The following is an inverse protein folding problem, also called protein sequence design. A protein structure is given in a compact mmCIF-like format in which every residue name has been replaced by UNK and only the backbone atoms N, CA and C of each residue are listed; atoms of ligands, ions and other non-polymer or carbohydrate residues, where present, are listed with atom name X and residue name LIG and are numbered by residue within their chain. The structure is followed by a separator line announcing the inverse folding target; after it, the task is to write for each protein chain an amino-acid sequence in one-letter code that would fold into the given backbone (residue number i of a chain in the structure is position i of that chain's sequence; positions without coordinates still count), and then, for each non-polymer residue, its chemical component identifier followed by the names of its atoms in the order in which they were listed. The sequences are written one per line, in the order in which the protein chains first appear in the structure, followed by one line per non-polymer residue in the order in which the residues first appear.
data_IF_375751073532
#
_entry.id   IF_375751073532
#
_cell.length_a   1.000
_cell.length_b   1.000
_cell.length_c   1.000
_cell.angle_alpha   90.00
_cell.angle_beta   90.00
_cell.angle_gamma   90.00
#
_symmetry.space_group_name_H-M   'P 1'
#
loop_
_entity.id
_entity.type
_entity.pdbx_description
1 polymer ?
#
# COMPACT_ATOMS: atom_id res chain seq x y z
N UNK A 1 3.96 -19.89 0.77
CA UNK A 1 4.05 -19.24 -0.57
C UNK A 1 2.66 -18.38 -0.48
N UNK A 2 3.31 -17.35 -1.14
CA UNK A 2 2.17 -16.40 -1.76
C UNK A 2 1.40 -16.80 -2.35
N UNK A 3 0.02 -16.65 -2.79
CA UNK A 3 -1.29 -16.68 -3.69
C UNK A 3 -1.01 -16.05 -4.59
N UNK A 4 -0.77 -16.04 -5.88
CA UNK A 4 -0.63 -14.98 -6.64
C UNK A 4 -2.20 -14.66 -6.95
N UNK A 5 -2.45 -13.27 -6.64
CA UNK A 5 -3.62 -12.35 -6.78
C UNK A 5 -4.39 -12.80 -7.78
N UNK A 6 -5.83 -12.90 -7.76
CA UNK A 6 -6.33 -13.59 -8.93
C UNK A 6 -7.09 -12.49 -9.73
N UNK A 7 -6.42 -12.72 -11.41
CA UNK A 7 -6.65 -11.45 -11.99
C UNK A 7 -8.25 -11.18 -12.25
N UNK A 8 -8.79 -9.66 -12.94
CA UNK A 8 -9.96 -9.45 -12.85
C UNK A 8 -10.95 -10.00 -13.87
N UNK A 9 -11.65 -9.86 -14.29
CA UNK A 9 -12.53 -10.48 -14.64
C UNK A 9 -12.15 -10.25 -16.39
N UNK A 10 -11.86 -11.56 -17.31
CA UNK A 10 -11.45 -11.28 -18.86
C UNK A 10 -10.14 -10.88 -18.70
N UNK A 11 -9.30 -10.66 -18.28
CA UNK A 11 -8.30 -10.22 -17.44
C UNK A 11 -6.59 -11.43 -17.79
N UNK A 12 -5.34 -11.02 -18.54
CA UNK A 12 -4.52 -11.87 -18.09
C UNK A 12 -4.03 -11.78 -16.70
N UNK A 13 -2.98 -13.08 -16.28
CA UNK A 13 -2.88 -13.10 -15.25
C UNK A 13 -1.41 -12.08 -14.71
N UNK A 14 -1.68 -11.87 -13.56
CA UNK A 14 -0.77 -10.89 -12.82
C UNK A 14 0.70 -11.11 -13.43
N UNK A 15 1.60 -10.24 -13.52
CA UNK A 15 3.05 -10.20 -14.08
C UNK A 15 3.64 -10.15 -12.45
N UNK A 16 3.19 -8.42 -12.39
CA UNK A 16 4.25 -8.30 -10.73
C UNK A 16 3.03 -8.05 -10.01
N UNK A 17 3.24 -8.44 -8.41
CA UNK A 17 2.66 -8.32 -7.51
C UNK A 17 3.36 -7.84 -6.07
N UNK A 18 2.74 -7.22 -4.91
CA UNK A 18 3.01 -7.36 -3.90
C UNK A 18 3.14 -8.72 -3.00
N UNK A 19 3.67 -9.13 -2.18
CA UNK A 19 3.99 -10.19 -1.53
C UNK A 19 3.57 -9.65 0.31
N UNK A 20 2.05 -9.89 0.48
CA UNK A 20 2.35 -9.66 1.97
C UNK A 20 2.82 -11.15 2.96
N UNK A 21 4.24 -9.91 3.33
CA UNK A 21 5.03 -10.79 4.13
C UNK A 21 4.76 -10.20 5.29
N UNK A 22 4.86 -11.32 6.72
CA UNK A 22 4.72 -10.89 8.16
C UNK A 22 5.52 -9.79 8.35
N UNK A 23 6.25 -9.51 8.00
CA UNK A 23 7.25 -7.90 8.18
C UNK A 23 6.47 -6.68 8.97
N UNK A 24 6.16 -6.45 7.89
CA UNK A 24 5.02 -5.22 8.18
C UNK A 24 4.10 -5.00 9.84
N UNK A 25 3.89 -6.13 9.79
CA UNK A 25 2.93 -6.40 10.98
C UNK A 25 4.06 -7.03 12.26
N UNK A 26 5.01 -7.74 11.90
CA UNK A 26 5.61 -7.83 13.26
C UNK A 26 6.67 -6.68 13.44
N UNK A 27 6.68 -6.03 13.05
CA UNK A 27 7.39 -3.97 13.38
C UNK A 27 6.74 -3.74 13.59
N UNK A 28 4.84 -3.47 12.99
CA UNK A 28 3.89 -3.06 14.08
C UNK A 28 3.67 -3.76 15.44
N UNK A 29 3.65 -4.60 15.28
CA UNK A 29 3.71 -5.66 16.72
C UNK A 29 4.76 -5.26 18.29
N UNK A 30 6.15 -5.03 17.51
CA UNK A 30 7.34 -4.83 18.19
C UNK A 30 7.33 -3.52 18.29
N UNK A 31 6.90 -2.31 17.66
CA UNK A 31 6.44 -1.17 18.24
C UNK A 31 5.70 -0.82 18.61
N UNK A 32 4.33 -1.40 18.80
CA UNK A 32 3.66 -0.96 19.91
C UNK A 32 3.51 -1.82 20.97
N UNK A 33 4.50 -2.89 21.59
CA UNK A 33 5.18 -3.27 22.64
C UNK A 33 5.83 -2.42 22.97
N UNK A 34 7.16 -2.32 22.52
CA UNK A 34 7.54 -0.62 22.99
C UNK A 34 7.23 0.23 23.10
N UNK A 35 6.74 0.84 22.48
CA UNK A 35 6.08 2.22 23.26
C UNK A 35 4.88 1.56 24.21
N UNK A 36 4.18 0.47 24.62
CA UNK A 36 3.63 0.03 25.68
C UNK A 36 4.73 -0.23 26.65
N UNK A 37 5.89 -0.32 26.99
CA UNK A 37 6.89 -0.65 27.88
C UNK A 37 7.39 0.85 28.05
N UNK A 38 7.45 1.54 27.41
CA UNK A 38 7.57 2.83 27.39
C UNK A 38 6.80 3.99 28.55
N UNK A 39 5.23 3.38 28.35
CA UNK A 39 4.44 4.55 28.82
C UNK A 39 4.14 3.82 29.89
N UNK A 40 4.33 2.64 30.43
CA UNK A 40 3.68 1.78 31.62
C UNK A 40 5.23 2.42 32.41
N UNK A 41 6.31 2.26 31.77
CA UNK A 41 7.29 2.80 33.01
C UNK A 41 7.23 4.54 33.09
N UNK A 42 7.37 5.34 32.19
CA UNK A 42 6.56 6.28 32.58
C UNK A 42 5.54 6.78 33.51
N UNK A 43 4.71 5.59 33.61
CA UNK A 43 3.39 6.10 34.50
C UNK A 43 3.21 5.47 35.44
N UNK A 44 4.30 4.66 36.22
CA UNK A 44 4.52 3.64 37.08
C UNK A 44 6.14 4.54 37.72
N UNK A 45 6.49 5.03 37.24
CA UNK A 45 8.35 5.58 37.68
C UNK A 45 9.17 4.29 38.03
N UNK A 46 8.28 3.25 37.70
CA UNK A 46 9.76 2.17 38.04
C UNK A 46 9.54 0.74 36.97
N UNK A 47 10.05 -0.22 37.40
CA UNK A 47 9.83 -1.62 36.24
C UNK A 47 9.29 -2.80 36.76
N UNK A 48 8.39 -2.54 37.96
CA UNK A 48 7.58 -3.28 38.72
C UNK A 48 6.50 -3.49 38.19
N UNK A 49 5.96 -3.26 37.11
CA UNK A 49 4.67 -3.85 35.99
C UNK A 49 5.62 -5.27 34.99
N UNK A 50 6.68 -5.09 34.89
CA UNK A 50 7.15 -6.20 34.17
C UNK A 50 7.17 -7.68 34.91
N UNK A 51 6.96 -7.31 36.22
CA UNK A 51 6.96 -9.01 37.75
C UNK A 51 5.73 -9.08 37.01
N UNK A 52 4.16 -8.63 36.55
CA UNK A 52 2.95 -9.17 36.75
C UNK A 52 2.84 -9.98 35.05
N UNK A 53 2.47 -11.05 35.16
CA UNK A 53 2.54 -12.08 33.56
C UNK A 53 1.28 -11.27 33.11
N UNK A 54 0.42 -10.52 33.80
CA UNK A 54 -1.45 -10.42 33.32
C UNK A 54 -0.49 -8.89 32.82
N UNK A 55 -0.11 -8.18 32.71
CA UNK A 55 0.41 -6.75 32.04
C UNK A 55 0.69 -7.16 30.75
N UNK A 56 1.66 -8.30 30.30
CA UNK A 56 2.13 -8.59 29.48
C UNK A 56 1.33 -9.19 28.58
N UNK A 57 0.41 -9.72 28.79
CA UNK A 57 -0.49 -10.89 28.25
C UNK A 57 -1.62 -9.67 28.33
N UNK A 58 -1.82 -8.56 28.49
CA UNK A 58 -2.45 -7.16 27.76
C UNK A 58 -1.86 -6.46 26.72
N UNK A 59 -0.18 -6.42 27.03
CA UNK A 59 0.31 -5.05 25.72
C UNK A 59 0.29 -6.60 24.70
N UNK A 60 0.44 -7.78 25.04
CA UNK A 60 0.20 -8.70 23.78
C UNK A 60 -0.66 -8.69 23.24
N UNK A 61 -1.61 -8.48 23.90
CA UNK A 61 -2.69 -8.33 22.60
C UNK A 61 -3.35 -7.30 22.29
N UNK A 62 -3.45 -6.50 23.02
CA UNK A 62 -2.79 -4.84 22.14
C UNK A 62 -2.52 -4.98 21.28
N UNK A 63 -0.91 -4.91 21.07
CA UNK A 63 0.00 -5.08 19.72
C UNK A 63 -0.15 -6.10 19.08
N UNK A 64 -0.89 -6.90 19.05
CA UNK A 64 -1.66 -7.76 18.30
C UNK A 64 -2.55 -7.46 17.31
N UNK A 65 -3.71 -6.48 17.90
CA UNK A 65 -4.88 -6.36 17.45
C UNK A 65 -4.44 -4.87 16.64
N UNK A 66 -3.38 -3.88 17.14
CA UNK A 66 -3.20 -2.77 16.41
C UNK A 66 -2.01 -3.26 15.10
N UNK A 67 -1.25 -4.48 15.69
CA UNK A 67 -0.34 -5.03 14.04
C UNK A 67 -1.42 -5.79 13.01
N UNK A 68 -2.60 -6.13 13.74
CA UNK A 68 -3.35 -6.66 12.51
C UNK A 68 -4.19 -5.64 11.58
N UNK A 69 -4.68 -4.27 12.53
CA UNK A 69 -5.54 -3.13 11.75
C UNK A 69 -4.31 -3.03 11.18
N UNK A 70 -2.92 -3.13 11.12
CA UNK A 70 -1.93 -1.94 10.65
C UNK A 70 -2.16 -2.79 9.27
N UNK A 71 -1.43 -3.97 9.65
CA UNK A 71 -1.04 -5.15 8.19
C UNK A 71 -2.97 -4.96 7.53
N UNK A 72 -4.01 -5.33 8.09
CA UNK A 72 -5.00 -5.03 6.79
C UNK A 72 -5.25 -3.72 6.09
N UNK A 73 -4.85 -2.86 6.22
CA UNK A 73 -4.50 -1.34 5.75
C UNK A 73 -3.54 -1.59 4.27
N UNK A 74 -2.78 -2.75 4.38
CA UNK A 74 -1.80 -2.62 3.58
C UNK A 74 -2.16 -3.36 1.91
N UNK A 75 -3.27 -2.40 1.37
CA UNK A 75 -3.59 -2.89 0.14
C UNK A 75 -2.26 -3.76 -0.57
N UNK A 76 -2.92 -4.81 -1.35
CA UNK A 76 -2.68 -5.59 -2.07
C UNK A 76 -2.45 -5.16 -3.43
N UNK A 77 -1.29 -4.65 -3.73
CA UNK A 77 -1.17 -4.27 -5.28
C UNK A 77 -0.64 -5.17 -6.09
N UNK A 78 -1.33 -5.24 -7.49
CA UNK A 78 -1.14 -6.53 -8.65
C UNK A 78 -1.30 -5.67 -9.56
N UNK A 79 -0.39 -6.02 -11.00
CA UNK A 79 -0.40 -5.39 -12.30
C UNK A 79 -0.19 -6.38 -13.61
N UNK A 80 -0.69 -6.14 -14.07
CA UNK A 80 -0.75 -7.49 -15.15
C UNK A 80 -0.25 -6.65 -16.50
N UNK A 81 -0.15 -7.01 -17.79
CA UNK A 81 0.18 -6.60 -19.00
C UNK A 81 -0.60 -5.30 -19.51
N UNK A 82 -1.79 -5.32 -18.80
CA UNK A 82 -2.79 -4.21 -19.54
C UNK A 82 -3.61 -3.56 -18.54
N UNK A 83 -3.38 -4.41 -17.23
CA UNK A 83 -4.21 -3.77 -16.35
C UNK A 83 -3.47 -4.06 -14.73
N UNK A 84 -4.07 -2.99 -13.95
CA UNK A 84 -3.27 -2.43 -12.97
C UNK A 84 -4.32 -2.83 -11.72
N UNK A 85 -4.32 -2.95 -10.19
CA UNK A 85 -5.32 -3.11 -9.25
C UNK A 85 -4.44 -2.81 -8.01
N UNK A 86 -5.20 -2.33 -7.05
CA UNK A 86 -4.62 -1.89 -5.51
C UNK A 86 -6.28 -2.31 -4.67
N UNK A 87 -5.93 -3.71 -3.91
CA UNK A 87 -7.40 -3.88 -3.24
C UNK A 87 -8.15 -4.60 -4.24
N UNK A 88 -9.39 -3.67 -3.61
CA UNK A 88 -11.00 -4.16 -4.34
C UNK A 88 -11.20 -3.31 -5.82
N UNK A 89 -10.18 -2.25 -5.96
CA UNK A 89 -10.20 -1.71 -7.43
C UNK A 89 -9.31 -1.51 -8.24
N UNK A 90 -9.43 -1.54 -9.10
CA UNK A 90 -8.83 -1.90 -10.86
C UNK A 90 -9.30 -1.28 -12.18
N UNK A 91 -7.93 -0.60 -12.79
CA UNK A 91 -7.84 -0.20 -14.11
C UNK A 91 -8.07 -0.79 -15.18
N UNK A 92 -7.78 -0.71 -16.33
CA UNK A 92 -7.31 -1.16 -17.53
C UNK A 92 -6.27 0.26 -17.80
N UNK A 93 -4.86 0.12 -18.08
CA UNK A 93 -3.66 0.43 -17.97
C UNK A 93 -3.61 1.08 -19.81
N UNK A 94 -4.23 0.27 -20.55
CA UNK A 94 -4.35 0.30 -21.65
C UNK A 94 -5.59 1.32 -22.66
N UNK A 95 -6.18 1.57 -21.56
CA UNK A 95 -7.98 2.31 -21.79
C UNK A 95 -7.55 3.51 -21.20
N UNK A 96 -6.41 4.02 -20.59
CA UNK A 96 -6.82 5.33 -19.74
C UNK A 96 -7.43 6.12 -20.24
N UNK A 97 -8.34 7.41 -19.52
CA UNK A 97 -8.88 8.60 -19.80
C UNK A 97 -8.41 9.61 -19.12
N UNK A 98 -7.97 9.38 -17.97
CA UNK A 98 -7.78 10.32 -16.58
C UNK A 98 -6.61 9.52 -15.89
N UNK A 99 -5.47 10.14 -16.07
CA UNK A 99 -4.36 10.40 -14.65
C UNK A 99 -3.88 11.58 -14.03
N UNK A 100 -4.48 11.06 -12.75
CA UNK A 100 -4.40 12.99 -12.16
C UNK A 100 -3.61 12.79 -10.60
N UNK A 101 -2.43 13.58 -10.28
CA UNK A 101 -1.49 13.20 -9.02
C UNK A 101 -2.58 14.39 -8.36
N UNK A 102 -2.54 14.26 -7.21
CA UNK A 102 -2.90 14.99 -6.16
C UNK A 102 -1.72 14.82 -4.82
N UNK A 103 -1.56 16.48 -4.65
CA UNK A 103 -0.30 16.53 -3.98
C UNK A 103 -1.23 16.47 -2.69
N UNK A 104 -1.16 15.97 -1.29
CA UNK A 104 -1.52 16.22 -0.08
C UNK A 104 -0.17 15.85 1.00
N UNK A 105 -0.98 15.00 1.73
CA UNK A 105 0.37 14.94 3.14
C UNK A 105 0.36 12.87 2.96
N UNK A 106 -0.45 12.61 1.85
CA UNK A 106 -0.49 11.22 1.33
C UNK A 106 -0.55 11.76 -0.06
N UNK A 107 0.41 11.94 -0.78
CA UNK A 107 0.19 11.97 -2.40
C UNK A 107 -0.53 10.88 -2.76
N UNK A 108 -1.51 10.91 -3.32
CA UNK A 108 -2.32 10.07 -4.39
C UNK A 108 -2.34 10.39 -5.92
N UNK A 109 -2.18 8.91 -6.82
CA UNK A 109 -2.65 8.93 -7.79
C UNK A 109 -3.37 8.35 -8.28
N UNK A 110 -4.57 8.67 -8.72
CA UNK A 110 -5.80 8.60 -9.39
C UNK A 110 -5.70 8.48 -10.73
N UNK A 111 -6.26 7.26 -11.30
CA UNK A 111 -6.54 6.55 -12.36
C UNK A 111 -7.74 6.44 -12.84
N UNK A 112 -8.18 6.45 -14.07
CA UNK A 112 -9.43 6.49 -14.61
C UNK A 112 -9.55 5.88 -16.03
N UNK A 113 -10.08 4.44 -16.36
CA UNK A 113 -9.76 4.15 -17.81
C UNK A 113 -11.18 4.51 -18.29
N UNK A 114 -11.29 3.87 -19.24
CA UNK A 114 -12.59 4.57 -20.69
C UNK A 114 -13.96 3.56 -20.52
N UNK A 115 -13.90 2.81 -19.44
CA UNK A 115 -14.98 1.98 -19.29
C UNK A 115 -16.03 2.69 -17.75
N UNK A 116 -15.18 3.58 -17.25
CA UNK A 116 -15.32 4.14 -16.09
C UNK A 116 -15.14 3.61 -14.80
N UNK A 117 -14.04 2.68 -14.83
CA UNK A 117 -13.35 2.31 -13.57
C UNK A 117 -12.22 3.24 -12.62
N UNK A 118 -11.85 3.18 -11.43
CA UNK A 118 -11.59 4.36 -10.78
C UNK A 118 -10.60 3.53 -10.13
N UNK A 119 -9.57 4.10 -9.76
CA UNK A 119 -8.20 3.43 -9.10
C UNK A 119 -7.29 4.63 -8.31
N UNK A 120 -7.51 4.61 -7.05
CA UNK A 120 -6.71 5.74 -6.24
C UNK A 120 -5.40 5.05 -5.71
N UNK A 121 -4.16 5.38 -5.90
CA UNK A 121 -3.08 4.82 -4.99
C UNK A 121 -2.51 5.51 -4.55
N UNK A 122 -1.74 5.28 -3.49
CA UNK A 122 -1.05 5.72 -2.63
C UNK A 122 0.16 5.68 -2.77
N UNK A 123 1.17 6.96 -3.06
CA UNK A 123 2.35 6.63 -4.11
C UNK A 123 3.29 6.50 -2.73
N UNK A 124 3.22 6.62 -1.43
CA UNK A 124 4.28 5.64 -0.39
C UNK A 124 3.91 4.63 -0.67
N UNK A 125 3.06 4.11 -0.55
CA UNK A 125 2.69 2.41 -0.68
C UNK A 125 3.33 1.92 -2.49
N UNK A 126 3.07 2.81 -3.28
CA UNK A 126 3.72 2.14 -4.26
C UNK A 126 5.23 2.36 -4.56
N UNK A 127 5.95 3.15 -3.65
CA UNK A 127 7.48 3.79 -3.90
C UNK A 127 7.90 2.75 -2.82
N UNK A 128 7.09 2.12 -2.13
CA UNK A 128 7.77 1.10 -1.23
C UNK A 128 7.66 -0.44 -1.90
N UNK A 129 7.80 -0.41 -3.45
CA UNK A 129 7.75 -1.08 -4.47
C UNK A 129 8.13 -1.00 -5.87
N UNK A 130 9.63 -0.77 -5.55
CA UNK A 130 10.10 -0.16 -7.11
C UNK A 130 9.56 -0.85 -8.49
N UNK A 131 9.43 -2.16 -8.48
CA UNK A 131 9.25 -3.11 -10.03
C UNK A 131 7.29 -2.67 -9.75
N UNK A 132 6.73 -2.67 -9.01
CA UNK A 132 5.32 -2.29 -9.45
C UNK A 132 5.86 -0.28 -9.95
N UNK A 133 6.29 0.39 -9.10
CA UNK A 133 6.07 2.10 -10.03
C UNK A 133 6.66 1.68 -10.90
N UNK A 134 7.91 1.25 -11.12
CA UNK A 134 8.78 1.39 -12.90
C UNK A 134 7.53 0.70 -13.87
N UNK A 135 6.60 -0.42 -13.36
CA UNK A 135 5.86 -0.94 -14.56
C UNK A 135 4.62 -0.16 -14.96
N UNK A 136 4.36 0.49 -13.33
CA UNK A 136 3.22 1.54 -13.48
C UNK A 136 3.31 2.83 -14.60
N UNK A 137 4.73 3.36 -14.45
CA UNK A 137 5.07 4.71 -15.38
C UNK A 137 5.46 3.84 -16.38
N UNK A 138 6.08 3.06 -16.80
CA UNK A 138 6.11 2.45 -18.32
C UNK A 138 4.76 1.95 -18.88
N UNK A 139 3.72 0.88 -18.30
CA UNK A 139 2.40 1.40 -19.17
C UNK A 139 2.28 2.33 -18.89
N UNK A 140 2.32 3.54 -18.44
CA UNK A 140 1.42 4.94 -18.67
C UNK A 140 2.21 5.75 -19.79
N UNK A 141 3.59 6.03 -19.85
CA UNK A 141 4.01 6.26 -21.25
C UNK A 141 3.94 5.22 -22.51
N UNK A 142 3.68 4.25 -22.11
CA UNK A 142 3.57 3.28 -23.46
C UNK A 142 2.21 3.72 -23.79
N UNK A 143 1.25 3.59 -23.70
CA UNK A 143 -0.51 3.59 -23.29
C UNK A 143 -1.24 4.57 -23.73
N UNK A 144 -0.58 5.80 -23.50
CA UNK A 144 -1.19 6.85 -22.97
C UNK A 144 -0.49 8.07 -23.67
N UNK A 145 0.63 8.40 -24.67
CA UNK A 145 1.50 9.34 -25.25
C UNK A 145 0.19 10.53 -25.19
N UNK A 146 -0.80 10.26 -25.09
CA UNK A 146 -1.66 11.58 -26.31
C UNK A 146 -2.83 12.10 -24.89
N UNK A 147 -2.52 11.90 -23.58
CA UNK A 147 -3.17 11.85 -22.37
C UNK A 147 -2.54 13.12 -22.13
N UNK A 148 -3.97 14.30 -21.89
CA UNK A 148 -3.82 15.40 -21.52
C UNK A 148 -3.48 15.24 -19.68
N UNK A 149 -1.60 15.34 -19.87
CA UNK A 149 -1.57 15.07 -18.12
C UNK A 149 -1.44 17.05 -17.78
N UNK A 150 -1.80 16.70 -16.50
CA UNK A 150 -1.51 18.47 -15.60
C UNK A 150 -0.20 18.18 -16.05
N UNK A 151 0.10 19.64 -15.75
CA UNK A 151 1.84 19.90 -15.38
C UNK A 151 2.53 19.01 -13.99
N UNK A 152 1.55 19.03 -13.47
CA UNK A 152 2.12 18.31 -11.51
C UNK A 152 2.07 17.25 -11.61
N UNK A 153 0.98 16.57 -12.67
CA UNK A 153 1.58 14.76 -13.06
C UNK A 153 2.29 14.68 -14.12
N UNK A 154 2.58 15.63 -14.96
CA UNK A 154 3.70 15.35 -15.67
C UNK A 154 4.74 15.45 -14.99
N UNK A 155 5.00 16.53 -14.55
CA UNK A 155 6.77 16.53 -13.37
C UNK A 155 6.48 15.33 -12.40
N UNK A 156 5.53 14.96 -11.98
CA UNK A 156 5.76 13.88 -10.78
C UNK A 156 5.89 12.79 -11.64
N UNK A 157 5.59 12.14 -12.83
CA UNK A 157 5.88 11.19 -13.78
C UNK A 157 7.33 11.18 -14.80
N UNK A 158 7.97 11.97 -14.29
CA UNK A 158 8.97 12.45 -14.89
C UNK A 158 10.38 12.62 -13.77
N UNK A 159 9.60 12.71 -12.29
CA UNK A 159 10.70 12.30 -11.13
C UNK A 159 10.71 10.93 -10.76
N UNK A 160 9.76 9.80 -11.41
CA UNK A 160 9.70 8.42 -10.94
C UNK A 160 10.54 7.87 -12.11
#
# INVERSE_FOLDING_TARGET
MSRRPKPPPGQGPAVVWTERGPRPFLAAFAGAVALAAVLLTLAEGDLTWTANPLVWAVVAVIAAIVALVAWSRIATIAAGKDWFRAGSSWVRTSKLTRVKFAPSPRPTLHLEDSAGRDLTLDLLALAAHPTLSTHLTTTIRTNTPDLPLDPQTTDYLNSL
#
